data_IF_791459653602
#
_entry.id   IF_791459653602
#
_cell.length_a   1.000
_cell.length_b   1.000
_cell.length_c   1.000
_cell.angle_alpha   90.00
_cell.angle_beta   90.00
_cell.angle_gamma   90.00
#
_symmetry.space_group_name_H-M   'P 1'
#
loop_
_entity.id
_entity.type
_entity.pdbx_description
1 polymer ?
#
# COMPACT_ATOMS: atom_id res chain seq x y z
N UNK A 1 -25.77 -42.12 -46.83
CA UNK A 1 -26.59 -41.45 -45.51
C UNK A 1 -26.38 -43.00 -44.87
N UNK A 2 -25.90 -42.65 -43.83
CA UNK A 2 -25.39 -41.54 -42.77
C UNK A 2 -24.42 -42.54 -41.95
N UNK A 3 -23.38 -41.64 -41.82
CA UNK A 3 -22.56 -40.58 -40.82
C UNK A 3 -22.10 -41.17 -39.53
N UNK A 4 -21.95 -41.84 -39.10
CA UNK A 4 -21.60 -41.98 -37.76
C UNK A 4 -19.84 -41.60 -37.41
N UNK A 5 -19.51 -40.39 -37.34
CA UNK A 5 -18.42 -39.97 -36.93
C UNK A 5 -18.65 -39.72 -35.31
N UNK A 6 -18.15 -41.11 -34.79
CA UNK A 6 -17.69 -40.69 -33.03
C UNK A 6 -16.64 -39.99 -32.88
N UNK A 7 -16.52 -38.59 -32.89
CA UNK A 7 -15.90 -37.56 -32.21
C UNK A 7 -16.38 -37.34 -30.90
N UNK A 8 -15.65 -38.56 -29.82
CA UNK A 8 -15.61 -38.42 -28.90
C UNK A 8 -14.64 -37.46 -28.73
N UNK A 9 -15.12 -35.94 -28.65
CA UNK A 9 -13.99 -34.87 -27.33
C UNK A 9 -14.10 -35.76 -26.59
N UNK A 10 -13.01 -36.04 -26.16
CA UNK A 10 -12.46 -37.28 -25.03
C UNK A 10 -12.58 -35.98 -23.42
N UNK A 11 -13.76 -35.70 -22.80
CA UNK A 11 -13.84 -34.49 -22.27
C UNK A 11 -13.08 -34.85 -21.09
N UNK A 12 -11.82 -33.94 -20.73
CA UNK A 12 -10.73 -34.20 -19.83
C UNK A 12 -11.32 -33.98 -18.65
N UNK A 13 -11.05 -35.41 -17.99
CA UNK A 13 -11.80 -35.51 -16.55
C UNK A 13 -10.37 -35.23 -16.07
N UNK A 14 -10.74 -33.41 -15.69
CA UNK A 14 -10.04 -32.98 -14.56
C UNK A 14 -9.71 -33.71 -12.98
N UNK A 15 -10.52 -34.32 -12.89
CA UNK A 15 -10.67 -35.49 -11.70
C UNK A 15 -8.92 -36.31 -11.36
N UNK A 16 -8.62 -36.54 -12.97
CA UNK A 16 -7.31 -37.64 -13.07
C UNK A 16 -5.95 -36.76 -12.55
N UNK A 17 -6.23 -35.13 -12.77
CA UNK A 17 -4.88 -34.55 -12.41
C UNK A 17 -4.05 -34.77 -11.27
N UNK A 18 -3.20 -35.11 -11.19
CA UNK A 18 -2.32 -35.51 -10.16
C UNK A 18 -2.44 -33.88 -8.89
N UNK A 19 -2.77 -33.90 -8.11
CA UNK A 19 -3.64 -33.42 -6.92
C UNK A 19 -2.36 -32.07 -6.80
N UNK A 20 -0.96 -32.36 -7.03
CA UNK A 20 -0.15 -31.26 -7.13
C UNK A 20 0.27 -30.11 -8.35
N UNK A 21 -0.20 -30.65 -9.65
CA UNK A 21 -0.11 -30.14 -10.38
C UNK A 21 -1.91 -29.36 -10.74
N UNK A 22 -2.88 -29.84 -10.00
CA UNK A 22 -3.86 -28.82 -9.71
C UNK A 22 -3.73 -27.92 -8.58
N UNK A 23 -3.35 -27.85 -7.60
CA UNK A 23 -2.33 -27.02 -6.99
C UNK A 23 -1.77 -26.00 -7.12
N UNK A 24 -0.86 -26.30 -8.55
CA UNK A 24 -0.13 -25.38 -9.03
C UNK A 24 -0.86 -24.58 -10.02
N UNK A 25 -2.08 -25.44 -10.68
CA UNK A 25 -2.84 -24.70 -11.55
C UNK A 25 -3.92 -23.26 -10.49
N UNK A 26 -4.68 -23.94 -9.76
CA UNK A 26 -5.91 -23.57 -8.58
C UNK A 26 -4.60 -22.20 -8.10
N UNK A 27 -3.10 -22.60 -7.84
CA UNK A 27 -2.32 -21.14 -7.54
C UNK A 27 -2.67 -19.88 -8.46
N UNK A 28 -2.83 -20.20 -9.62
CA UNK A 28 -2.87 -19.30 -10.54
C UNK A 28 -3.74 -18.63 -10.43
N UNK A 29 -5.07 -19.02 -10.24
CA UNK A 29 -6.64 -18.87 -9.83
C UNK A 29 -6.74 -16.83 -8.80
N UNK A 30 -7.38 -16.03 -9.40
CA UNK A 30 -7.65 -15.10 -8.29
C UNK A 30 -8.12 -15.33 -7.08
N UNK A 31 -7.66 -14.56 -6.28
CA UNK A 31 -8.27 -14.81 -4.91
C UNK A 31 -9.28 -15.02 -4.53
N UNK A 32 -10.25 -14.39 -5.27
CA UNK A 32 -11.77 -13.71 -5.41
C UNK A 32 -12.42 -15.57 -5.50
N UNK A 33 -11.73 -15.68 -6.62
CA UNK A 33 -12.34 -17.44 -7.09
C UNK A 33 -11.69 -18.46 -6.32
N UNK A 34 -10.73 -18.60 -5.54
CA UNK A 34 -9.93 -19.62 -4.76
C UNK A 34 -10.84 -19.44 -3.50
N UNK A 35 -11.30 -18.64 -3.60
CA UNK A 35 -12.30 -18.36 -1.82
C UNK A 35 -13.78 -19.18 -2.14
N UNK A 36 -14.28 -18.65 -3.61
CA UNK A 36 -16.01 -18.61 -3.72
C UNK A 36 -16.29 -19.88 -4.83
N UNK A 37 -15.73 -19.71 -6.06
CA UNK A 37 -15.88 -20.68 -7.28
C UNK A 37 -15.18 -22.04 -6.77
N UNK A 38 -14.25 -22.30 -7.05
CA UNK A 38 -13.43 -23.17 -6.25
C UNK A 38 -13.32 -24.63 -5.55
N UNK A 39 -14.02 -24.18 -4.11
CA UNK A 39 -13.91 -24.79 -3.45
C UNK A 39 -15.59 -25.74 -3.93
N UNK A 40 -16.45 -24.73 -4.81
CA UNK A 40 -17.34 -25.43 -5.56
C UNK A 40 -17.88 -26.13 -6.76
N UNK A 41 -16.52 -26.63 -7.05
CA UNK A 41 -16.50 -27.09 -8.45
C UNK A 41 -16.59 -28.64 -8.21
N UNK A 42 -15.41 -29.55 -7.31
CA UNK A 42 -15.64 -30.55 -7.01
C UNK A 42 -14.85 -30.92 -5.54
N UNK A 43 -15.40 -31.96 -4.89
CA UNK A 43 -14.48 -32.28 -3.86
C UNK A 43 -12.74 -32.43 -4.01
N UNK A 44 -12.15 -32.99 -5.23
CA UNK A 44 -10.62 -32.63 -5.20
C UNK A 44 -10.55 -31.16 -5.33
N UNK A 45 -10.77 -30.35 -6.06
CA UNK A 45 -10.77 -28.72 -6.22
C UNK A 45 -11.28 -28.08 -5.23
N UNK A 46 -11.87 -28.08 -3.81
CA UNK A 46 -11.66 -28.11 -2.80
C UNK A 46 -10.72 -28.40 -1.67
N UNK A 47 -10.06 -29.95 -1.95
CA UNK A 47 -8.94 -30.45 -1.34
C UNK A 47 -7.99 -29.88 -1.82
N UNK A 48 -7.56 -29.42 -3.30
CA UNK A 48 -6.47 -28.62 -3.49
C UNK A 48 -6.30 -27.26 -3.03
N UNK A 49 -7.40 -26.67 -3.28
CA UNK A 49 -7.42 -25.38 -3.19
C UNK A 49 -7.34 -24.81 -1.34
N UNK A 50 -7.30 -25.49 -1.20
CA UNK A 50 -7.10 -25.77 0.70
C UNK A 50 -6.13 -25.98 0.67
N UNK A 51 -5.23 -26.31 0.26
CA UNK A 51 -3.60 -26.52 0.15
C UNK A 51 -2.58 -25.55 0.41
N UNK A 52 -1.40 -25.79 0.93
CA UNK A 52 -0.62 -24.29 1.18
C UNK A 52 -0.10 -23.95 -0.32
N UNK A 53 0.08 -24.87 -1.11
CA UNK A 53 0.67 -24.13 -2.24
C UNK A 53 -0.71 -23.10 -3.06
N UNK A 54 -1.64 -23.07 -2.86
CA UNK A 54 -2.54 -22.01 -3.51
C UNK A 54 -2.45 -20.88 -2.77
N UNK A 55 -1.95 -20.48 -1.72
CA UNK A 55 -1.48 -19.14 -1.22
C UNK A 55 -0.74 -18.63 -1.08
N UNK A 56 0.59 -19.01 -1.58
CA UNK A 56 1.88 -18.68 -2.08
C UNK A 56 1.83 -16.56 -2.03
N UNK A 57 0.65 -16.95 -2.76
CA UNK A 57 0.32 -15.02 -3.09
C UNK A 57 -0.74 -14.55 -2.09
N UNK A 58 -0.72 -13.71 -1.30
CA UNK A 58 -1.86 -13.42 -0.96
C UNK A 58 -2.09 -11.60 -1.28
N UNK A 59 -2.74 -11.24 -2.04
CA UNK A 59 -3.11 -9.50 -2.03
C UNK A 59 -4.41 -9.85 -1.97
N UNK A 60 -4.85 -8.99 -0.78
CA UNK A 60 -6.49 -8.61 -0.32
C UNK A 60 -6.23 -6.80 0.20
N UNK A 61 -5.65 -5.91 -0.06
CA UNK A 61 -5.23 -4.62 -0.04
C UNK A 61 -6.17 -3.94 0.03
N UNK A 62 -6.92 -3.94 -1.50
CA UNK A 62 -8.38 -3.11 -1.96
C UNK A 62 -9.53 -3.65 -1.22
N UNK A 63 -9.49 -5.13 -0.93
CA UNK A 63 -10.73 -6.10 0.08
C UNK A 63 -10.60 -5.33 1.23
N UNK A 64 -9.65 -5.29 1.78
CA UNK A 64 -8.73 -4.69 3.32
C UNK A 64 -10.00 -3.08 3.34
N UNK A 65 -9.58 -2.52 1.86
CA UNK A 65 -10.31 -1.05 2.00
C UNK A 65 -11.59 -0.83 2.21
N UNK A 66 -12.34 -1.79 1.69
CA UNK A 66 -13.36 -2.17 1.59
C UNK A 66 -14.41 -2.44 2.77
N UNK A 67 -13.78 -3.46 3.67
CA UNK A 67 -13.97 -3.92 4.87
C UNK A 67 -14.02 -3.32 6.07
N UNK A 68 -15.46 -4.20 6.85
CA UNK A 68 -14.49 -3.74 8.60
C UNK A 68 -13.72 -4.70 8.79
N UNK A 69 -12.69 -3.53 9.91
CA UNK A 69 -11.56 -4.28 10.79
C UNK A 69 -11.50 -5.40 11.12
N UNK A 70 -12.79 -6.19 11.76
CA UNK A 70 -13.08 -7.11 12.16
C UNK A 70 -12.99 -8.20 11.37
N UNK A 71 -13.93 -8.21 9.80
CA UNK A 71 -13.72 -9.08 9.10
C UNK A 71 -12.27 -9.41 8.29
N UNK A 72 -11.29 -8.18 7.94
CA UNK A 72 -10.65 -8.26 7.59
C UNK A 72 -9.43 -8.48 8.42
N UNK A 73 -9.35 -8.74 10.29
CA UNK A 73 -8.77 -9.73 10.95
C UNK A 73 -9.15 -11.38 10.87
N UNK A 74 -10.58 -11.68 10.74
CA UNK A 74 -10.49 -12.82 10.54
C UNK A 74 -10.22 -13.14 8.97
N UNK A 75 -10.23 -12.61 8.10
CA UNK A 75 -9.89 -13.49 6.86
C UNK A 75 -8.07 -13.26 6.71
N UNK A 76 -7.61 -12.38 7.38
CA UNK A 76 -6.05 -12.44 7.22
C UNK A 76 -5.51 -13.41 8.32
N UNK A 77 -6.30 -13.37 9.45
CA UNK A 77 -5.99 -14.84 10.49
C UNK A 77 -6.14 -16.24 9.23
N UNK A 78 -7.12 -16.56 8.58
CA UNK A 78 -7.57 -17.42 7.61
C UNK A 78 -6.49 -17.78 6.31
N UNK A 79 -6.25 -17.07 6.03
CA UNK A 79 -5.53 -16.89 4.92
C UNK A 79 -4.16 -16.95 5.13
N UNK A 80 -3.35 -16.44 6.54
CA UNK A 80 -2.45 -16.91 6.83
C UNK A 80 -2.43 -18.28 7.31
N UNK A 81 -2.91 -19.21 7.94
CA UNK A 81 -3.20 -20.32 8.29
C UNK A 81 -3.51 -21.21 7.12
N UNK A 82 -4.05 -20.76 6.24
CA UNK A 82 -3.69 -21.62 5.13
C UNK A 82 -2.56 -21.76 4.06
N UNK A 83 -1.72 -20.35 3.95
CA UNK A 83 -0.65 -20.40 3.17
C UNK A 83 0.49 -20.74 4.06
N UNK A 84 0.64 -21.07 5.70
CA UNK A 84 1.73 -21.59 6.61
C UNK A 84 2.68 -20.92 6.24
N UNK A 85 3.40 -21.92 6.15
CA UNK A 85 5.30 -21.91 5.55
C UNK A 85 5.51 -21.81 4.32
N UNK A 86 4.43 -21.98 3.29
CA UNK A 86 4.68 -21.60 2.11
C UNK A 86 4.36 -20.46 1.27
N UNK A 87 3.67 -19.38 2.20
CA UNK A 87 3.40 -17.96 2.37
C UNK A 87 4.02 -17.42 1.97
N UNK A 88 4.60 -16.58 1.07
CA UNK A 88 5.69 -15.65 0.13
C UNK A 88 5.79 -14.73 0.42
N UNK A 89 4.28 -14.17 -0.05
CA UNK A 89 3.58 -12.76 -0.17
C UNK A 89 2.54 -12.55 0.06
N UNK A 90 2.77 -11.52 1.17
CA UNK A 90 1.27 -11.06 1.93
C UNK A 90 1.23 -9.64 1.57
N UNK A 91 0.05 -8.78 0.76
CA UNK A 91 -0.40 -7.84 0.78
C UNK A 91 -1.74 -7.37 1.55
N UNK A 92 -2.04 -6.86 2.96
CA UNK A 92 -3.13 -6.61 3.44
C UNK A 92 -2.95 -4.80 3.78
N UNK A 93 -3.92 -4.13 3.96
CA UNK A 93 -3.93 -3.02 5.26
C UNK A 93 -4.81 -2.73 6.32
N UNK A 94 -4.58 -1.69 6.84
CA UNK A 94 -5.56 -1.15 8.04
C UNK A 94 -5.95 -2.07 9.13
N UNK A 95 -4.33 -2.97 9.24
CA UNK A 95 -4.37 -4.12 10.56
C UNK A 95 -5.17 -2.92 11.89
N UNK A 96 -5.66 -3.49 13.11
CA UNK A 96 -5.64 -2.62 13.48
C UNK A 96 -5.06 -2.50 15.25
N UNK A 97 -4.15 -3.64 15.46
CA UNK A 97 -3.23 -3.92 16.22
C UNK A 97 -2.02 -4.87 16.13
N UNK A 98 -1.25 -4.39 17.03
CA UNK A 98 0.42 -5.60 16.90
C UNK A 98 -0.14 -7.23 17.02
N UNK A 99 -1.48 -7.64 17.63
CA UNK A 99 -1.76 -8.75 17.67
C UNK A 99 -1.92 -9.95 16.32
N UNK A 100 -2.28 -9.23 15.56
CA UNK A 100 -2.73 -9.41 14.26
C UNK A 100 -1.06 -9.29 13.21
N UNK A 101 -0.49 -8.54 13.04
CA UNK A 101 0.99 -8.54 12.87
C UNK A 101 1.62 -9.62 13.79
N UNK A 102 1.83 -9.93 15.03
CA UNK A 102 2.26 -11.14 15.95
C UNK A 102 1.88 -12.18 15.54
N UNK A 103 0.81 -12.27 14.91
CA UNK A 103 -0.13 -13.35 14.07
C UNK A 103 0.77 -13.65 13.06
N UNK A 104 0.73 -12.72 11.78
CA UNK A 104 0.75 -12.89 10.22
C UNK A 104 2.59 -13.75 10.84
N UNK A 105 3.21 -12.59 11.55
CA UNK A 105 5.02 -13.09 11.51
C UNK A 105 5.27 -14.81 12.50
N UNK A 106 3.84 -15.52 13.13
CA UNK A 106 4.51 -16.46 13.68
C UNK A 106 4.08 -17.84 12.70
N UNK A 107 3.05 -17.52 11.80
CA UNK A 107 2.28 -18.49 11.24
C UNK A 107 3.47 -18.24 9.68
N UNK A 108 3.70 -17.06 9.12
CA UNK A 108 4.04 -17.16 8.10
C UNK A 108 5.20 -16.45 8.01
N UNK A 109 6.42 -16.16 8.88
CA UNK A 109 7.15 -15.05 9.20
C UNK A 109 8.58 -15.55 8.07
N UNK A 110 9.02 -17.04 8.65
CA UNK A 110 10.13 -17.79 8.12
C UNK A 110 10.44 -17.61 6.28
N UNK A 111 9.12 -17.79 5.65
CA UNK A 111 8.96 -18.13 4.21
C UNK A 111 8.60 -16.63 3.48
N UNK A 112 8.23 -15.64 4.15
CA UNK A 112 7.47 -14.34 4.09
C UNK A 112 8.57 -13.49 3.18
N UNK A 113 8.52 -13.07 1.84
CA UNK A 113 9.56 -12.65 0.70
C UNK A 113 9.14 -11.07 0.66
N UNK A 114 7.59 -10.97 0.44
CA UNK A 114 6.82 -9.55 0.45
C UNK A 114 5.84 -9.25 1.43
N UNK A 115 5.91 -8.26 2.26
CA UNK A 115 5.07 -8.17 3.40
C UNK A 115 4.98 -6.50 2.95
N UNK A 116 3.40 -6.19 3.12
CA UNK A 116 2.72 -5.49 2.61
C UNK A 116 1.54 -4.73 3.58
N UNK A 117 1.75 -3.84 4.30
CA UNK A 117 0.53 -3.49 5.57
C UNK A 117 0.83 -2.12 5.76
N UNK A 118 0.10 -1.69 4.60
CA UNK A 118 0.26 0.14 4.39
C UNK A 118 -1.40 0.11 5.47
N UNK A 119 -0.87 1.46 6.13
CA UNK A 119 -2.15 2.05 6.49
C UNK A 119 -2.39 1.13 7.94
N UNK A 120 -1.30 0.66 8.65
CA UNK A 120 -1.47 -0.26 9.54
C UNK A 120 -1.28 0.08 11.30
N UNK A 121 -1.90 -0.41 12.54
CA UNK A 121 -1.35 0.54 13.47
C UNK A 121 -0.37 -0.66 14.67
N UNK A 122 0.25 -0.61 13.62
CA UNK A 122 1.56 -1.51 13.87
C UNK A 122 2.57 -0.90 15.24
N UNK A 123 2.49 -0.99 16.19
CA UNK A 123 3.50 -0.37 16.90
C UNK A 123 5.59 -1.06 17.04
N UNK A 124 6.63 0.21 16.99
CA UNK A 124 7.23 -0.09 17.28
C UNK A 124 8.19 -1.50 18.01
N UNK A 125 7.30 -1.61 19.21
CA UNK A 125 7.79 -2.73 20.37
C UNK A 125 7.69 -4.02 19.56
N UNK A 126 5.74 -4.51 19.23
CA UNK A 126 5.85 -5.94 18.35
C UNK A 126 6.71 -5.91 17.00
N UNK A 127 7.38 -5.12 16.37
CA UNK A 127 8.03 -5.45 15.58
C UNK A 127 9.74 -5.49 15.68
N UNK A 128 10.44 -4.79 17.02
CA UNK A 128 11.39 -5.23 17.84
C UNK A 128 11.36 -6.65 18.29
N UNK A 129 10.17 -7.46 18.70
CA UNK A 129 10.18 -8.54 19.33
C UNK A 129 10.25 -9.90 18.08
N UNK A 130 9.47 -9.27 17.13
CA UNK A 130 9.24 -10.34 16.26
C UNK A 130 10.23 -10.38 14.62
N UNK A 131 10.90 -9.10 14.93
CA UNK A 131 11.69 -8.77 13.19
C UNK A 131 13.03 -10.05 12.91
N UNK A 132 13.10 -10.35 14.20
CA UNK A 132 13.85 -12.03 13.77
C UNK A 132 13.45 -12.90 13.42
N UNK A 133 12.21 -13.29 13.59
CA UNK A 133 11.33 -14.30 12.22
C UNK A 133 10.89 -14.04 10.95
N UNK A 134 11.44 -12.82 10.53
CA UNK A 134 11.51 -11.99 9.16
C UNK A 134 12.65 -11.97 8.07
N UNK A 135 13.51 -13.27 8.30
CA UNK A 135 15.15 -12.96 7.63
C UNK A 135 14.77 -13.48 6.34
N UNK A 136 13.73 -13.95 5.82
CA UNK A 136 13.74 -14.35 4.62
C UNK A 136 13.18 -12.68 3.93
N UNK A 137 12.48 -11.60 4.61
CA UNK A 137 11.98 -10.75 3.80
C UNK A 137 13.10 -10.13 2.69
N UNK A 138 12.58 -9.90 1.90
CA UNK A 138 12.76 -8.81 0.45
C UNK A 138 12.38 -7.79 0.21
N UNK A 139 11.53 -7.55 0.48
CA UNK A 139 10.21 -6.42 0.18
C UNK A 139 9.05 -6.09 1.54
N UNK A 140 9.42 -4.67 2.11
CA UNK A 140 8.58 -4.72 2.70
C UNK A 140 7.58 -3.22 2.50
N UNK A 141 6.57 -3.38 2.51
CA UNK A 141 5.53 -1.63 2.48
C UNK A 141 4.98 -1.84 3.67
N UNK A 142 5.61 -0.21 4.40
CA UNK A 142 4.84 0.02 5.26
C UNK A 142 4.48 1.47 5.72
N UNK A 143 4.05 1.85 4.46
CA UNK A 143 3.47 3.05 4.18
C UNK A 143 2.27 3.46 4.70
N UNK A 144 2.29 4.52 5.84
CA UNK A 144 1.05 5.53 6.62
C UNK A 144 0.95 4.92 7.90
N UNK A 145 1.65 4.07 8.32
CA UNK A 145 2.07 3.75 9.38
C UNK A 145 2.46 4.25 10.46
N UNK A 146 1.45 5.14 11.41
CA UNK A 146 1.95 5.83 12.26
C UNK A 146 2.85 5.97 13.29
N UNK A 147 2.59 4.86 13.67
CA UNK A 147 3.03 4.02 14.84
C UNK A 147 4.16 3.20 15.08
N UNK A 148 4.43 2.63 13.50
CA UNK A 148 5.99 2.40 13.55
C UNK A 148 6.98 3.84 12.78
N UNK A 149 8.28 3.77 13.54
CA UNK A 149 9.01 4.84 13.51
C UNK A 149 10.63 4.26 13.04
N UNK A 150 11.79 5.40 13.40
CA UNK A 150 13.31 4.24 13.88
C UNK A 150 13.39 2.92 14.36
N UNK A 151 13.09 3.15 15.73
CA UNK A 151 12.94 1.92 16.46
C UNK A 151 12.21 0.60 15.50
N UNK A 152 11.77 0.62 14.91
CA UNK A 152 10.74 -0.57 13.99
C UNK A 152 12.14 -0.94 13.24
N UNK A 153 12.10 0.08 12.07
CA UNK A 153 13.43 0.45 11.02
C UNK A 153 14.71 -0.46 10.96
N UNK A 154 15.52 0.44 12.25
CA UNK A 154 16.16 -0.81 12.88
C UNK A 154 16.29 -1.88 13.01
N UNK A 155 15.20 -2.45 13.82
CA UNK A 155 15.27 -4.03 13.96
C UNK A 155 14.82 -4.95 13.06
N UNK A 156 14.20 -3.60 11.80
CA UNK A 156 14.01 -4.93 10.23
C UNK A 156 15.39 -4.76 9.65
N UNK A 157 15.86 -3.24 9.88
CA UNK A 157 17.14 -3.87 9.04
C UNK A 157 18.33 -4.86 9.57
N UNK A 158 18.01 -5.14 11.05
CA UNK A 158 19.42 -5.56 11.46
C UNK A 158 18.94 -7.47 11.09
N UNK A 159 17.76 -7.48 11.12
CA UNK A 159 17.41 -9.22 11.06
C UNK A 159 16.94 -9.63 9.68
N UNK A 160 16.54 -8.59 8.92
CA UNK A 160 16.36 -8.32 7.38
C UNK A 160 17.26 -8.37 6.26
N UNK A 161 18.27 -9.26 6.51
CA UNK A 161 19.34 -9.01 5.67
C UNK A 161 19.27 -9.14 4.28
N UNK A 162 18.16 -9.36 3.73
CA UNK A 162 17.93 -9.72 2.18
C UNK A 162 16.76 -8.86 1.72
N UNK A 163 16.61 -7.66 2.42
CA UNK A 163 15.50 -6.73 2.13
C UNK A 163 16.14 -5.75 1.20
N UNK A 164 15.57 -5.74 0.03
CA UNK A 164 16.08 -4.90 -1.04
C UNK A 164 15.44 -3.73 -1.69
N UNK A 165 13.86 -3.93 -0.95
CA UNK A 165 12.62 -3.32 -1.02
C UNK A 165 11.95 -2.63 -0.21
N UNK A 166 12.26 -0.99 0.27
CA UNK A 166 11.02 -0.60 1.48
C UNK A 166 10.82 1.06 1.03
N UNK A 167 9.42 0.53 1.53
CA UNK A 167 8.18 1.80 1.23
C UNK A 167 7.83 2.27 2.48
N UNK A 168 8.50 3.49 2.82
CA UNK A 168 8.03 4.36 3.86
C UNK A 168 7.49 5.75 3.75
N UNK A 169 6.03 5.65 3.01
CA UNK A 169 5.62 6.85 2.87
C UNK A 169 5.03 7.38 3.77
N UNK A 170 4.31 8.59 4.30
CA UNK A 170 3.58 9.42 4.90
C UNK A 170 2.81 10.19 4.11
N UNK A 171 1.79 10.58 5.03
CA UNK A 171 0.77 11.85 4.69
C UNK A 171 1.30 13.06 5.13
N UNK A 172 0.89 13.88 3.95
CA UNK A 172 1.04 15.03 3.85
C UNK A 172 0.37 15.97 5.23
N UNK A 173 -0.88 15.35 5.57
CA UNK A 173 -1.31 16.24 6.35
C UNK A 173 -1.19 15.90 8.02
N UNK A 174 -0.79 17.02 8.46
CA UNK A 174 -0.17 17.62 9.91
C UNK A 174 1.00 17.97 10.11
N UNK A 175 1.73 17.76 8.91
CA UNK A 175 3.31 17.87 8.73
C UNK A 175 3.52 19.59 9.13
N UNK A 176 3.09 20.69 8.83
CA UNK A 176 3.17 22.07 9.15
C UNK A 176 4.20 22.34 10.02
N UNK A 177 3.98 21.65 11.43
CA UNK A 177 4.92 22.15 12.57
C UNK A 177 5.73 21.19 12.70
N UNK A 178 6.18 20.10 11.86
CA UNK A 178 7.69 19.46 12.29
C UNK A 178 9.07 19.67 11.74
N UNK A 179 9.69 20.00 13.03
CA UNK A 179 10.83 20.51 12.43
C UNK A 179 11.48 18.68 12.28
N UNK A 180 12.37 18.90 11.02
CA UNK A 180 13.21 17.50 10.42
C UNK A 180 13.36 16.76 10.96
N UNK A 181 13.12 15.05 10.61
CA UNK A 181 13.17 13.83 11.42
C UNK A 181 14.50 12.68 10.61
N UNK A 182 15.49 12.80 10.92
CA UNK A 182 16.86 12.10 10.17
C UNK A 182 16.87 10.36 11.05
N UNK A 183 15.99 10.54 11.76
CA UNK A 183 16.49 9.11 13.01
C UNK A 183 16.01 8.26 11.85
N UNK A 184 14.98 8.05 11.21
CA UNK A 184 14.33 6.89 10.22
C UNK A 184 15.44 6.68 9.06
N UNK A 185 15.88 7.84 8.84
CA UNK A 185 17.13 7.63 7.35
C UNK A 185 18.24 7.13 7.89
N UNK A 186 18.91 7.85 9.15
CA UNK A 186 19.86 7.00 10.00
C UNK A 186 19.58 5.73 10.04
N UNK A 187 18.75 5.43 10.89
CA UNK A 187 18.34 3.57 11.02
C UNK A 187 18.34 2.84 9.48
N UNK A 188 18.08 3.20 8.54
CA UNK A 188 18.01 2.67 7.38
C UNK A 188 19.49 2.80 7.05
N UNK A 189 20.05 3.65 6.52
CA UNK A 189 21.47 4.07 5.96
C UNK A 189 22.28 3.06 7.16
N UNK A 190 22.24 2.41 8.25
CA UNK A 190 22.90 2.22 9.25
C UNK A 190 22.71 0.54 9.06
N UNK A 191 21.76 0.26 8.77
CA UNK A 191 21.15 -1.35 9.06
C UNK A 191 20.71 -2.02 7.99
N UNK A 192 20.77 -1.14 6.69
CA UNK A 192 20.09 -1.82 5.57
C UNK A 192 21.19 -1.66 4.09
N UNK A 193 22.43 -1.79 4.20
CA UNK A 193 23.32 -1.60 3.09
C UNK A 193 23.33 -2.07 1.80
N UNK A 194 21.98 -3.17 2.00
CA UNK A 194 21.81 -3.91 0.27
C UNK A 194 20.17 -3.43 -0.35
N UNK A 195 19.93 -2.32 0.10
CA UNK A 195 18.96 -2.27 -0.19
C UNK A 195 18.92 -1.73 -1.34
N UNK A 196 17.92 -1.38 -2.32
CA UNK A 196 18.28 -0.87 -4.58
C UNK A 196 16.73 -0.28 -4.31
N UNK A 197 15.63 -0.11 -3.69
CA UNK A 197 14.86 0.66 -3.81
C UNK A 197 14.47 0.99 -2.23
N UNK A 198 14.08 2.77 -2.31
CA UNK A 198 13.65 3.06 -1.22
C UNK A 198 12.88 4.25 -1.90
N UNK A 199 11.44 4.50 -0.63
CA UNK A 199 10.63 5.13 -1.25
C UNK A 199 10.56 5.47 0.26
N UNK A 200 10.19 7.02 0.55
CA UNK A 200 9.88 7.86 1.55
C UNK A 200 9.34 9.14 0.87
N UNK A 201 8.18 8.54 0.23
CA UNK A 201 7.57 10.23 -0.02
C UNK A 201 6.83 10.57 1.02
N UNK A 202 6.59 12.45 0.93
CA UNK A 202 6.35 13.09 2.41
C UNK A 202 7.15 13.12 3.73
N UNK A 203 8.51 12.15 3.18
CA UNK A 203 8.96 11.89 4.28
C UNK A 203 9.25 13.09 4.89
N UNK A 204 10.19 12.93 6.49
CA UNK A 204 10.32 14.30 7.05
C UNK A 204 12.19 14.59 7.10
N UNK A 205 12.71 13.64 6.27
CA UNK A 205 14.23 13.63 6.18
C UNK A 205 14.80 15.22 6.22
N UNK A 206 15.83 15.75 6.51
CA UNK A 206 16.67 16.59 6.06
C UNK A 206 17.89 15.89 4.94
N UNK A 207 18.47 17.14 4.51
CA UNK A 207 19.60 16.49 3.87
C UNK A 207 20.80 15.99 4.42
N UNK A 208 20.76 15.79 6.13
CA UNK A 208 21.25 14.82 6.81
C UNK A 208 21.16 13.32 6.43
N UNK A 209 20.05 13.43 6.37
CA UNK A 209 19.30 11.63 6.53
C UNK A 209 19.88 11.53 4.85
N UNK A 210 19.26 12.36 3.95
CA UNK A 210 19.67 12.00 2.88
C UNK A 210 21.05 11.35 2.33
N UNK A 211 22.09 12.48 3.06
CA UNK A 211 23.28 11.89 2.68
C UNK A 211 23.54 10.86 3.49
N UNK A 212 23.00 10.41 4.81
CA UNK A 212 23.38 8.97 5.42
C UNK A 212 23.14 7.78 4.86
N UNK A 213 21.77 8.09 4.10
CA UNK A 213 21.26 6.76 2.94
C UNK A 213 21.90 6.64 1.51
N UNK A 214 22.46 7.89 1.06
CA UNK A 214 23.89 7.80 0.21
C UNK A 214 24.49 6.99 0.55
N UNK A 215 25.10 7.31 2.07
CA UNK A 215 26.75 6.09 2.48
C UNK A 215 26.37 4.91 2.86
N UNK A 216 25.18 4.82 3.10
CA UNK A 216 24.81 3.37 3.71
C UNK A 216 24.43 2.30 2.94
N UNK A 217 23.20 3.26 2.05
CA UNK A 217 22.64 2.31 1.01
C UNK A 217 23.40 2.09 -0.26
N UNK A 218 24.48 1.79 -0.35
CA UNK A 218 25.69 2.11 -1.52
C UNK A 218 24.74 0.91 -3.11
N UNK A 219 24.08 -0.10 -2.93
CA UNK A 219 23.43 -0.79 -3.70
C UNK A 219 22.14 0.08 -4.43
N UNK A 220 21.46 1.02 -3.86
CA UNK A 220 20.13 1.70 -3.94
C UNK A 220 20.49 1.99 -5.14
N UNK A 221 19.51 1.83 -6.29
CA UNK A 221 19.21 1.70 -7.91
C UNK A 221 17.55 2.90 -7.75
N UNK A 222 17.12 2.61 -6.86
CA UNK A 222 15.82 4.04 -6.87
C UNK A 222 15.94 4.65 -5.92
N UNK A 223 15.52 5.68 -5.54
CA UNK A 223 15.39 6.59 -4.50
C UNK A 223 13.79 7.59 -4.65
N UNK A 224 12.97 7.10 -4.24
CA UNK A 224 11.53 8.67 -3.98
C UNK A 224 11.96 9.16 -2.95
N UNK A 225 11.90 10.60 -2.92
CA UNK A 225 11.94 11.34 -1.51
C UNK A 225 11.13 12.93 -2.15
N UNK A 226 10.04 12.68 -3.37
CA UNK A 226 9.16 13.36 -3.30
C UNK A 226 7.82 13.77 -2.59
N UNK A 227 7.78 15.12 -2.23
CA UNK A 227 7.07 15.81 -0.86
C UNK A 227 7.83 15.59 0.38
N UNK A 228 9.52 15.73 0.51
CA UNK A 228 10.02 15.99 1.28
C UNK A 228 10.38 17.05 1.47
N UNK A 229 9.93 18.12 2.29
CA UNK A 229 9.23 19.69 2.05
C UNK A 229 10.93 20.05 2.85
N UNK A 230 11.36 19.26 3.94
CA UNK A 230 12.53 19.58 4.49
C UNK A 230 13.88 19.68 3.29
N UNK A 231 13.53 19.27 2.22
CA UNK A 231 14.72 18.72 1.48
C UNK A 231 14.91 20.04 0.56
N UNK A 232 16.37 20.39 0.55
CA UNK A 232 15.78 21.52 -1.13
C UNK A 232 16.79 21.01 -2.76
N UNK A 233 16.11 21.55 -3.65
CA UNK A 233 16.27 21.38 -4.87
C UNK A 233 17.80 22.18 -4.90
N UNK A 234 18.63 21.24 -5.13
CA UNK A 234 20.15 21.53 -5.68
C UNK A 234 20.86 20.91 -4.78
N UNK A 235 20.74 20.25 -3.20
CA UNK A 235 21.32 20.54 -2.51
C UNK A 235 21.94 19.05 -2.47
N UNK A 236 21.82 17.91 -1.38
CA UNK A 236 22.16 17.41 -1.15
C UNK A 236 21.42 15.46 -2.21
N UNK A 237 20.17 16.32 -2.73
CA UNK A 237 19.66 15.63 -4.11
C UNK A 237 20.13 15.57 -5.20
N UNK A 238 20.86 16.38 -5.36
CA UNK A 238 22.14 16.41 -6.82
C UNK A 238 23.54 15.61 -6.11
N UNK A 239 23.90 15.86 -5.07
CA UNK A 239 24.80 14.71 -4.63
C UNK A 239 24.89 13.17 -4.52
N UNK A 240 24.07 13.02 -5.67
CA UNK A 240 23.64 11.64 -5.90
C UNK A 240 24.92 10.63 -6.62
N UNK A 241 25.20 9.31 -6.39
CA UNK A 241 26.16 8.43 -7.30
C UNK A 241 25.43 8.28 -8.84
N UNK A 242 26.15 8.39 -9.67
CA UNK A 242 26.09 7.82 -10.44
C UNK A 242 25.09 6.46 -11.11
N UNK A 243 24.32 6.48 -11.72
CA UNK A 243 22.87 5.33 -12.06
C UNK A 243 21.54 5.51 -10.68
N UNK A 244 22.18 6.15 -9.93
CA UNK A 244 20.95 6.35 -8.86
C UNK A 244 19.87 7.30 -9.03
N UNK A 245 18.91 6.62 -9.75
CA UNK A 245 17.62 7.15 -10.10
C UNK A 245 16.99 8.01 -8.58
N UNK A 246 17.08 9.37 -8.51
CA UNK A 246 16.31 10.27 -7.58
C UNK A 246 14.84 10.97 -7.63
N UNK A 247 13.86 10.76 -7.61
CA UNK A 247 12.54 11.40 -7.81
C UNK A 247 12.73 12.33 -6.54
N UNK A 248 12.01 13.36 -6.61
CA UNK A 248 12.11 14.67 -5.50
C UNK A 248 12.81 15.43 -5.67
N UNK A 249 12.52 16.76 -4.53
CA UNK A 249 11.73 16.13 -3.45
C UNK A 249 10.26 17.20 -4.06
N UNK A 250 10.19 17.73 -5.14
CA UNK A 250 9.18 18.22 -5.61
C UNK A 250 8.45 17.53 -6.12
N UNK A 251 6.92 17.30 -5.70
CA UNK A 251 6.12 16.67 -6.32
C UNK A 251 5.65 17.61 -7.53
N UNK A 252 6.06 16.83 -9.23
CA UNK A 252 5.74 17.37 -10.02
C UNK A 252 4.12 17.80 -10.11
N UNK A 253 3.71 19.40 -10.27
CA UNK A 253 2.21 19.85 -9.50
C UNK A 253 1.33 19.22 -11.15
N UNK A 254 0.55 18.16 -10.99
CA UNK A 254 -0.48 18.36 -12.15
C UNK A 254 -1.19 19.58 -12.37
N UNK A 255 -0.84 20.43 -11.73
CA UNK A 255 -1.83 22.32 -11.40
C UNK A 255 -0.96 23.37 -12.80
N UNK A 256 0.04 22.98 -13.74
CA UNK A 256 1.11 23.85 -14.25
C UNK A 256 -0.08 23.72 -15.29
N UNK A 257 -0.89 23.37 -15.63
CA UNK A 257 -1.87 23.64 -16.90
C UNK A 257 -2.80 24.09 -16.89
N UNK A 258 -3.41 24.84 -15.62
CA UNK A 258 -4.46 25.81 -16.21
C UNK A 258 -4.12 27.31 -15.82
N UNK A 259 -3.08 28.13 -15.35
CA UNK A 259 -2.59 28.91 -14.99
C UNK A 259 -1.73 30.17 -15.77
N UNK A 260 -1.66 29.55 -17.07
CA UNK A 260 -0.50 29.86 -17.84
C UNK A 260 -1.76 29.76 -19.52
N UNK A 261 -2.65 30.52 -18.72
CA UNK A 261 -3.88 31.44 -20.87
C UNK A 261 -3.65 32.88 -19.93
N UNK A 262 -3.25 33.69 -20.64
CA UNK A 262 -3.12 35.36 -20.77
C UNK A 262 -4.60 35.84 -19.43
N UNK A 263 -3.96 36.78 -19.38
CA UNK A 263 -5.22 38.20 -18.61
C UNK A 263 -4.74 38.53 -20.31
N UNK A 264 -6.62 38.67 -20.91
CA UNK A 264 -6.81 39.90 -21.50
C UNK A 264 -8.37 40.16 -21.39
N UNK A 265 -8.58 41.02 -21.04
CA UNK A 265 -9.67 42.47 -21.18
C UNK A 265 -10.70 42.41 -20.59
N UNK A 266 -11.14 43.26 -19.56
CA UNK A 266 -12.24 44.17 -19.96
C UNK A 266 -13.81 43.72 -19.69
N UNK A 267 -14.12 43.99 -18.51
CA UNK A 267 -15.39 44.19 -18.43
C UNK A 267 -15.79 45.97 -17.80
N UNK A 268 -15.96 46.86 -18.68
CA UNK A 268 -16.36 48.62 -18.47
C UNK A 268 -17.28 48.40 -17.19
N UNK A 269 -17.11 49.34 -16.22
CA UNK A 269 -17.95 50.13 -15.35
C UNK A 269 -19.43 50.97 -15.77
N UNK A 270 -20.51 50.60 -15.31
CA UNK A 270 -20.82 51.94 -14.56
C UNK A 270 -22.72 52.00 -14.52
N UNK A 271 -23.01 51.91 -13.64
CA UNK A 271 -24.25 53.28 -12.96
C UNK A 271 -26.04 52.16 -13.23
N UNK A 272 -26.48 52.47 -12.70
CA UNK A 272 -26.83 53.61 -11.18
C UNK A 272 -28.42 53.25 -11.37
N UNK A 273 -29.16 53.77 -9.94
CA UNK A 273 -30.33 53.83 -9.03
C UNK A 273 -30.76 52.99 -8.49
N UNK A 274 -31.75 52.50 -7.42
CA UNK A 274 -31.75 53.89 -6.38
C UNK A 274 -33.12 53.11 -5.76
N UNK A 275 -33.19 53.34 -4.30
CA UNK A 275 -34.15 53.11 -3.70
C UNK A 275 -35.51 52.48 -3.15
N UNK A 276 -35.93 51.71 -2.13
CA UNK A 276 -37.14 51.94 -1.37
C UNK A 276 -37.93 50.39 -1.20
N UNK A 277 -38.43 49.91 -0.16
CA UNK A 277 -39.48 48.98 0.48
C UNK A 277 -38.81 48.43 1.63
N UNK A 278 -39.36 49.23 2.89
CA UNK A 278 -39.16 48.08 4.22
C UNK A 278 -39.98 46.94 3.68
N UNK A 279 -39.42 46.25 4.45
CA UNK A 279 -40.16 44.98 5.75
C UNK A 279 -39.77 43.90 6.16
N UNK A 280 -39.04 43.34 7.33
CA UNK A 280 -39.07 42.43 8.51
C UNK A 280 -39.12 41.00 7.53
N UNK A 281 -38.66 39.81 7.96
CA UNK A 281 -37.90 40.03 9.72
C UNK A 281 -36.67 38.87 9.08
N UNK A 282 -35.76 38.90 10.66
CA UNK A 282 -35.19 37.25 10.81
C UNK A 282 -33.50 37.14 10.40
N UNK A 283 -32.50 37.79 11.38
CA UNK A 283 -31.27 37.68 11.42
C UNK A 283 -31.32 36.62 11.96
N UNK A 284 -30.21 35.16 11.49
CA UNK A 284 -29.71 34.71 12.38
C UNK A 284 -28.42 34.25 11.72
N UNK A 285 -27.00 34.62 12.63
CA UNK A 285 -25.85 33.60 12.35
C UNK A 285 -25.23 34.07 10.81
N UNK A 286 -23.75 34.71 11.19
CA UNK A 286 -22.63 34.36 10.08
C UNK A 286 -22.20 33.62 10.78
N UNK A 287 -20.85 32.88 9.66
CA UNK A 287 -20.00 32.22 9.47
C UNK A 287 -20.32 30.14 9.14
N UNK A 288 -19.71 29.94 8.13
CA UNK A 288 -18.25 29.69 7.44
C UNK A 288 -17.82 29.09 5.86
N UNK A 289 -17.56 29.72 5.54
CA UNK A 289 -17.24 28.94 3.92
C UNK A 289 -16.61 27.89 3.63
N UNK A 290 -17.19 27.04 2.93
CA UNK A 290 -16.33 26.32 2.42
C UNK A 290 -16.69 25.41 0.56
N UNK A 291 -16.32 26.29 -0.26
CA UNK A 291 -16.89 25.96 -1.76
C UNK A 291 -15.76 24.96 -1.49
N UNK A 292 -15.99 24.11 -2.39
CA UNK A 292 -15.12 22.76 -2.75
C UNK A 292 -14.02 22.81 -3.49
N UNK A 293 -13.18 21.72 -3.36
CA UNK A 293 -11.94 21.99 -4.08
C UNK A 293 -11.83 20.03 -4.28
N UNK A 294 -12.70 19.60 -4.93
CA UNK A 294 -12.19 18.56 -5.84
C UNK A 294 -11.04 18.52 -6.93
N UNK A 295 -9.89 18.15 -6.49
CA UNK A 295 -8.59 18.64 -7.54
C UNK A 295 -7.70 18.07 -6.83
N UNK A 296 -7.85 16.90 -6.01
CA UNK A 296 -6.34 16.04 -6.25
C UNK A 296 -6.27 14.93 -6.24
N UNK A 297 -5.70 14.64 -8.14
CA UNK A 297 -5.39 13.58 -8.69
C UNK A 297 -4.72 12.46 -7.08
N UNK A 298 -5.07 12.42 -6.22
CA UNK A 298 -4.06 11.59 -4.97
C UNK A 298 -4.48 10.15 -5.33
N UNK A 299 -3.29 9.95 -5.56
CA UNK A 299 -4.21 8.09 -5.60
C UNK A 299 -4.22 8.01 -4.01
N UNK A 300 -5.90 8.69 -4.34
CA UNK A 300 -6.75 8.70 -2.55
C UNK A 300 -7.24 6.86 -2.75
N UNK A 301 -6.86 6.22 -1.93
CA UNK A 301 -7.04 4.76 -1.97
C UNK A 301 -9.09 5.02 -0.84
N UNK A 302 -9.52 6.30 -0.97
CA UNK A 302 -10.58 6.05 -0.84
C UNK A 302 -11.34 5.80 -2.06
N UNK A 303 -11.83 4.65 -1.83
CA UNK A 303 -12.36 4.14 -2.87
C UNK A 303 -14.08 4.65 -2.41
N UNK A 304 -14.54 5.39 -3.55
CA UNK A 304 -16.16 5.81 -3.37
C UNK A 304 -16.54 4.86 -2.62
N UNK A 305 -17.23 5.39 -1.46
CA UNK A 305 -18.28 4.32 -1.12
C UNK A 305 -19.49 3.84 -2.02
N UNK A 306 -19.56 2.81 -2.36
CA UNK A 306 -20.78 2.42 -3.84
C UNK A 306 -21.37 1.54 -2.99
N UNK A 307 -22.22 1.43 -2.56
CA UNK A 307 -23.04 0.28 -1.27
C UNK A 307 -23.42 -0.95 -1.94
N UNK A 308 -23.37 -0.73 -3.61
CA UNK A 308 -24.39 -1.37 -4.54
C UNK A 308 -23.66 -2.43 -5.69
N UNK A 309 -22.52 -2.68 -4.89
CA UNK A 309 -21.75 -3.42 -5.58
C UNK A 309 -20.60 -4.21 -4.37
N UNK A 310 -22.18 -5.44 -3.74
CA UNK A 310 -21.45 -6.70 -2.96
C UNK A 310 -21.16 -7.78 -4.59
N UNK A 311 -20.08 -7.62 -4.88
CA UNK A 311 -19.72 -8.72 -6.24
C UNK A 311 -18.26 -9.42 -5.50
N UNK A 312 -18.22 -10.90 -5.13
CA UNK A 312 -17.28 -11.63 -5.49
C UNK A 312 -16.40 -12.11 -4.22
N UNK A 313 -16.31 -11.65 -3.27
CA UNK A 313 -15.77 -12.36 -2.00
C UNK A 313 -16.77 -13.06 -0.88
N UNK A 314 -16.30 -14.25 -0.53
CA UNK A 314 -17.56 -14.89 0.33
C UNK A 314 -17.11 -14.12 1.63
N UNK A 315 -18.43 -13.71 2.32
CA UNK A 315 -18.83 -13.69 3.55
C UNK A 315 -17.46 -13.83 4.69
N UNK A 316 -17.33 -13.10 5.07
CA UNK A 316 -15.82 -13.47 6.18
C UNK A 316 -16.36 -14.30 6.80
N UNK A 317 -15.09 -15.59 7.18
CA UNK A 317 -15.98 -16.90 8.64
C UNK A 317 -15.71 -16.26 9.60
#
# INVERSE_FOLDING_TARGET
MVGEGSDDEAMRCWDDLVPDALAVILGKVGLEEKLSVVPRVCKLWRRAVAGPMCWQEVDIEEWCHRSHPEQVERMVKMLVSRGGAALCNLSVSRLQDDAIFAFIVQHGGGSLRTLKLPVSEVSDAVVEEMASKLSSLTTLDISYCSKMGCKALEAIGRNCKSLVGLSRNMNPIGWEAHTGNDEEAMAIATTMPRLKHLEMFYGQLTETGLRAIYAGCQELEHLDVRGCHNLRIGGAVTDRRPGLRVLGPLIPNCYDSYLEDDCSDDYDSSSIYSEDGELDEEWDGVDEWDEGWDGVEMRVYLAAHNPDHDFGWPASP
#
